data_IF_467341584516
#
_entry.id   IF_467341584516
#
_cell.length_a   1.000
_cell.length_b   1.000
_cell.length_c   1.000
_cell.angle_alpha   90.00
_cell.angle_beta   90.00
_cell.angle_gamma   90.00
#
_symmetry.space_group_name_H-M   'P 1'
#
loop_
_entity.id
_entity.type
_entity.pdbx_description
1 polymer ?
#
# COMPACT_ATOMS: atom_id res chain seq x y z
N UNK A 1 11.91 -20.34 8.78
CA UNK A 1 10.99 -20.83 7.47
C UNK A 1 10.11 -19.37 6.91
N UNK A 2 9.49 -18.74 7.19
CA UNK A 2 9.04 -17.85 7.40
C UNK A 2 9.64 -16.74 6.59
N UNK A 3 10.84 -16.26 7.64
CA UNK A 3 11.60 -14.92 7.28
C UNK A 3 12.69 -15.31 6.42
N UNK A 4 12.77 -16.69 5.68
CA UNK A 4 13.76 -16.71 4.33
C UNK A 4 12.68 -16.41 3.10
N UNK A 5 11.26 -15.99 3.03
CA UNK A 5 11.24 -15.69 1.97
C UNK A 5 10.59 -14.17 1.74
N UNK A 6 10.71 -13.58 3.06
CA UNK A 6 10.14 -11.97 3.57
C UNK A 6 10.49 -11.60 4.77
N UNK A 7 10.11 -10.53 5.18
CA UNK A 7 10.01 -9.48 6.39
C UNK A 7 9.18 -10.41 7.62
N UNK A 8 9.39 -11.09 8.27
CA UNK A 8 8.40 -12.31 9.19
C UNK A 8 8.83 -11.46 10.40
N UNK A 9 7.71 -11.08 11.12
CA UNK A 9 7.56 -10.76 12.79
C UNK A 9 6.30 -11.45 13.54
N UNK A 10 6.54 -12.05 14.95
CA UNK A 10 4.83 -12.61 15.84
C UNK A 10 4.51 -11.60 16.12
N UNK A 11 3.11 -11.45 16.03
CA UNK A 11 2.26 -10.38 16.39
C UNK A 11 0.82 -11.01 17.17
N UNK A 12 0.43 -10.40 17.89
CA UNK A 12 -0.98 -11.23 18.52
C UNK A 12 -2.00 -11.53 17.94
N UNK A 13 -2.59 -12.16 18.00
CA UNK A 13 -3.96 -12.71 17.41
C UNK A 13 -4.94 -11.04 16.55
N UNK A 14 -4.95 -10.70 17.25
CA UNK A 14 -6.14 -9.65 17.49
C UNK A 14 -5.60 -8.49 16.01
N UNK A 15 -4.05 -8.59 15.81
CA UNK A 15 -3.44 -8.21 15.04
C UNK A 15 -3.26 -9.00 13.55
N UNK A 16 -4.07 -9.48 13.48
CA UNK A 16 -3.88 -10.21 11.71
C UNK A 16 -4.80 -9.74 11.10
N UNK A 17 -6.24 -9.31 11.24
CA UNK A 17 -7.01 -8.64 10.43
C UNK A 17 -6.03 -7.62 9.97
N UNK A 18 -5.67 -6.80 10.99
CA UNK A 18 -4.90 -5.21 10.71
C UNK A 18 -3.90 -5.35 9.50
N UNK A 19 -3.18 -6.63 10.02
CA UNK A 19 -2.09 -7.05 9.06
C UNK A 19 -2.48 -7.29 7.87
N UNK A 20 -3.65 -7.98 7.36
CA UNK A 20 -4.25 -8.79 6.17
C UNK A 20 -5.12 -7.54 5.10
N UNK A 21 -5.64 -6.56 6.08
CA UNK A 21 -6.31 -5.19 5.51
C UNK A 21 -4.49 -4.42 5.08
N UNK A 22 -3.39 -4.37 5.64
CA UNK A 22 -2.31 -3.41 5.54
C UNK A 22 -0.92 -4.16 4.15
N UNK A 23 -0.56 -5.34 4.92
CA UNK A 23 0.36 -6.29 4.14
C UNK A 23 -0.27 -7.19 3.28
N UNK A 24 -1.44 -8.10 3.74
CA UNK A 24 -1.86 -8.58 3.08
C UNK A 24 -2.43 -8.08 1.52
N UNK A 25 -2.88 -7.03 1.16
CA UNK A 25 -3.65 -6.82 0.35
C UNK A 25 -2.97 -5.15 -0.31
N UNK A 26 -1.68 -4.93 0.42
CA UNK A 26 -1.33 -3.91 0.17
C UNK A 26 -0.30 -4.37 -0.77
N UNK A 27 0.24 -5.26 -1.70
CA UNK A 27 0.78 -5.24 -2.85
C UNK A 27 -0.45 -5.12 -4.15
N UNK A 28 -1.24 -5.23 -3.72
CA UNK A 28 -2.79 -4.77 -4.58
C UNK A 28 -2.76 -2.84 -5.33
N UNK A 29 -2.72 -2.44 -3.98
CA UNK A 29 -2.96 -1.20 -3.99
C UNK A 29 -1.44 -0.17 -4.64
N UNK A 30 -0.64 -0.69 -4.13
CA UNK A 30 0.84 -0.55 -4.73
C UNK A 30 0.89 -0.47 -6.19
N UNK A 31 0.40 -2.01 -6.68
CA UNK A 31 -0.05 -1.60 -8.82
C UNK A 31 -0.84 -0.90 -9.45
N UNK A 32 -1.84 -0.74 -8.67
CA UNK A 32 -2.83 0.58 -8.95
C UNK A 32 -1.94 1.92 -8.78
N UNK A 33 -1.17 2.03 -7.92
CA UNK A 33 -0.29 3.04 -7.86
C UNK A 33 1.01 3.12 -9.19
N UNK A 34 1.36 2.13 -9.22
CA UNK A 34 2.52 1.90 -10.31
C UNK A 34 1.39 1.96 -11.91
N UNK A 35 0.47 1.39 -11.72
CA UNK A 35 -0.49 1.60 -13.24
C UNK A 35 -0.82 3.06 -13.77
N UNK A 36 -1.32 3.70 -12.44
CA UNK A 36 -1.27 5.74 -12.67
C UNK A 36 -0.13 5.96 -12.75
N UNK A 37 0.77 6.05 -12.41
CA UNK A 37 2.27 6.85 -12.84
C UNK A 37 2.25 6.27 -13.86
N UNK A 38 2.22 5.24 -14.81
CA UNK A 38 2.78 4.36 -16.19
C UNK A 38 1.51 5.29 -16.63
N UNK A 39 0.21 5.52 -16.77
CA UNK A 39 -0.41 5.93 -17.31
C UNK A 39 -0.24 7.72 -17.47
N UNK A 40 0.08 8.09 -16.10
CA UNK A 40 0.41 9.59 -16.44
C UNK A 40 1.65 9.80 -17.01
N UNK A 41 2.93 9.08 -17.00
CA UNK A 41 3.69 9.16 -17.88
C UNK A 41 3.88 8.94 -19.63
N UNK A 42 2.59 8.28 -19.98
CA UNK A 42 2.29 8.03 -20.93
C UNK A 42 1.26 9.43 -21.77
N UNK A 43 0.90 9.84 -21.05
CA UNK A 43 -0.01 10.97 -20.78
C UNK A 43 0.91 12.61 -21.16
N UNK A 44 2.06 12.39 -20.46
CA UNK A 44 3.54 13.31 -21.10
C UNK A 44 4.70 12.59 -21.98
N UNK A 45 3.82 11.51 -22.88
CA UNK A 45 4.70 11.30 -24.17
C UNK A 45 5.66 10.31 -24.07
N UNK A 46 5.96 9.18 -22.63
CA UNK A 46 6.18 8.27 -22.80
C UNK A 46 5.65 7.06 -23.61
N UNK A 47 6.49 5.91 -24.00
CA UNK A 47 5.92 4.72 -24.62
C UNK A 47 5.72 3.81 -23.28
N UNK A 48 4.46 3.32 -23.58
CA UNK A 48 3.92 2.16 -22.39
C UNK A 48 4.89 1.67 -21.86
N UNK A 49 5.51 0.50 -22.81
CA UNK A 49 6.55 -0.49 -21.76
C UNK A 49 7.78 0.36 -20.84
N UNK A 50 8.16 1.52 -22.10
CA UNK A 50 9.23 2.22 -20.56
C UNK A 50 8.41 3.40 -19.39
N UNK A 51 7.55 3.19 -19.39
CA UNK A 51 6.74 4.31 -18.64
C UNK A 51 6.15 2.80 -17.26
N UNK A 52 5.96 2.11 -17.70
CA UNK A 52 5.57 0.78 -16.35
C UNK A 52 7.20 0.20 -15.71
N UNK A 53 8.01 0.13 -16.73
CA UNK A 53 9.13 0.30 -15.97
C UNK A 53 10.01 0.84 -14.75
N UNK A 54 10.03 2.32 -15.35
CA UNK A 54 9.87 3.44 -14.72
C UNK A 54 9.07 3.81 -13.42
N UNK A 55 7.97 3.36 -13.57
CA UNK A 55 7.08 3.30 -12.29
C UNK A 55 7.13 2.15 -11.69
N UNK A 56 7.35 1.11 -12.20
CA UNK A 56 7.78 0.05 -10.89
C UNK A 56 9.00 -0.13 -10.87
N UNK A 57 10.36 0.92 -11.02
CA UNK A 57 11.60 0.57 -10.28
C UNK A 57 11.85 1.87 -9.55
N UNK A 58 10.66 2.97 -9.83
CA UNK A 58 10.61 3.74 -8.59
C UNK A 58 10.40 3.56 -7.39
N UNK A 59 9.45 2.52 -7.01
CA UNK A 59 8.98 1.50 -5.94
C UNK A 59 10.14 0.63 -5.42
N UNK A 60 11.05 0.14 -5.99
CA UNK A 60 11.77 -1.14 -5.91
C UNK A 60 12.75 -0.94 -4.63
N UNK A 61 13.07 0.99 -4.60
CA UNK A 61 13.83 1.08 -3.71
C UNK A 61 13.69 1.91 -2.54
N UNK A 62 12.79 2.50 -2.02
CA UNK A 62 12.26 3.73 -1.17
C UNK A 62 11.68 3.29 0.34
N UNK A 63 12.57 3.45 1.03
CA UNK A 63 12.29 4.03 2.89
C UNK A 63 11.49 5.31 2.98
N UNK A 64 9.68 4.63 3.51
CA UNK A 64 9.26 6.90 2.94
C UNK A 64 8.88 8.17 3.03
N UNK A 65 9.89 7.98 4.79
CA UNK A 65 9.46 9.07 5.53
C UNK A 65 10.45 10.31 5.42
N UNK A 66 11.82 9.89 5.68
CA UNK A 66 12.94 10.02 5.23
C UNK A 66 13.09 10.57 4.07
N UNK A 67 13.13 9.52 2.78
CA UNK A 67 13.44 10.15 1.51
C UNK A 67 12.69 10.96 0.99
N UNK A 68 11.47 11.45 1.23
CA UNK A 68 10.67 12.28 0.67
C UNK A 68 11.33 13.80 0.51
N UNK A 69 11.88 14.50 1.39
CA UNK A 69 12.29 15.82 1.73
C UNK A 69 14.19 15.61 0.74
N UNK A 70 14.95 14.32 0.89
CA UNK A 70 15.46 14.14 0.33
C UNK A 70 15.66 14.28 -1.46
N UNK A 71 14.41 13.80 -1.60
CA UNK A 71 14.00 13.85 -3.10
C UNK A 71 13.27 15.54 -3.82
N UNK A 72 13.32 15.72 -2.68
CA UNK A 72 12.35 17.49 -2.85
C UNK A 72 13.14 18.45 -2.86
N UNK A 73 13.69 18.74 -3.72
CA UNK A 73 14.54 20.17 -3.86
C UNK A 73 13.34 21.35 -4.05
N UNK A 74 14.05 22.42 -3.63
CA UNK A 74 13.03 23.83 -3.66
C UNK A 74 12.56 24.06 -4.83
N UNK A 75 11.63 24.26 -4.99
CA UNK A 75 10.97 24.41 -6.59
C UNK A 75 11.42 23.57 -7.49
N UNK A 76 11.68 22.32 -7.36
CA UNK A 76 11.70 21.41 -8.66
C UNK A 76 10.46 20.49 -8.96
N UNK A 77 10.10 19.17 -9.56
CA UNK A 77 9.39 19.00 -10.51
C UNK A 77 8.17 18.14 -9.31
N UNK A 78 9.23 17.58 -8.39
CA UNK A 78 8.56 16.69 -7.34
C UNK A 78 7.79 16.96 -7.14
N UNK A 79 7.73 18.29 -6.19
CA UNK A 79 7.32 19.25 -5.24
C UNK A 79 5.57 19.54 -5.46
N UNK A 80 5.82 19.74 -6.71
CA UNK A 80 4.00 20.09 -7.59
C UNK A 80 3.35 18.66 -7.73
N UNK A 81 4.24 17.78 -7.81
CA UNK A 81 3.49 16.74 -8.48
C UNK A 81 2.81 15.96 -7.21
N UNK A 82 3.52 16.34 -5.89
CA UNK A 82 3.37 15.75 -4.17
C UNK A 82 2.25 16.94 -3.94
N UNK A 83 2.41 18.20 -4.23
CA UNK A 83 1.18 19.23 -4.22
C UNK A 83 -0.36 18.61 -4.98
N UNK A 84 -0.22 17.97 -5.77
CA UNK A 84 -1.55 17.11 -6.89
C UNK A 84 -2.12 16.44 -5.91
N UNK A 85 -0.56 15.42 -5.35
CA UNK A 85 -1.59 14.28 -4.89
C UNK A 85 -2.04 14.25 -3.38
N UNK A 86 -1.31 15.08 -2.82
CA UNK A 86 -2.39 16.01 -1.67
C UNK A 86 -3.83 16.36 -1.67
N UNK A 87 -3.75 17.36 -3.08
CA UNK A 87 -4.85 18.27 -3.19
C UNK A 87 -5.71 16.60 -3.60
N UNK A 88 -5.48 15.98 -4.13
CA UNK A 88 -6.36 14.54 -4.17
C UNK A 88 -6.61 13.54 -2.90
N UNK A 89 -5.88 13.84 -2.70
CA UNK A 89 -6.61 13.07 -0.69
C UNK A 89 -6.00 11.92 -1.00
N UNK A 90 -4.70 11.57 -1.88
CA UNK A 90 -4.16 9.84 -1.97
C UNK A 90 -4.23 9.47 -0.16
N UNK A 91 -3.56 9.98 0.75
CA UNK A 91 -3.44 9.31 1.91
C UNK A 91 -4.49 8.83 2.77
N UNK A 92 -5.65 10.13 2.43
CA UNK A 92 -6.69 9.82 2.80
C UNK A 92 -7.48 8.15 2.43
N UNK A 93 -7.72 8.10 1.11
CA UNK A 93 -7.77 6.89 -0.21
C UNK A 93 -6.75 5.44 0.53
N UNK A 94 -5.99 5.72 0.81
CA UNK A 94 -5.17 4.93 1.29
C UNK A 94 -5.60 4.42 2.85
N UNK A 95 -5.72 5.33 3.69
CA UNK A 95 -6.03 4.93 4.66
C UNK A 95 -7.39 3.95 5.22
N UNK A 96 -8.59 4.58 3.96
CA UNK A 96 -9.67 4.17 3.75
C UNK A 96 -10.12 2.84 3.23
N UNK A 97 -8.90 2.46 2.34
CA UNK A 97 -8.31 0.74 1.78
C UNK A 97 -8.37 -0.17 2.61
N UNK A 98 -7.11 0.07 3.34
CA UNK A 98 -6.72 -0.58 4.58
C UNK A 98 -7.72 -1.04 5.69
N UNK A 99 -9.11 0.55 5.78
CA UNK A 99 -10.22 0.15 7.01
C UNK A 99 -10.64 -0.74 6.58
N UNK A 100 -11.36 -0.70 5.28
CA UNK A 100 -12.50 -1.29 4.29
C UNK A 100 -11.67 -2.68 4.01
N UNK A 101 -10.16 -2.65 3.74
CA UNK A 101 -10.04 -4.57 4.01
C UNK A 101 -10.21 -4.63 5.15
N UNK A 102 -9.25 -4.42 5.70
CA UNK A 102 -9.54 -5.18 7.63
C UNK A 102 -10.92 -5.41 7.80
N UNK A 103 -12.17 -4.69 7.76
CA UNK A 103 -13.37 -5.54 8.06
C UNK A 103 -13.63 -5.81 7.50
N UNK A 104 -13.70 -5.90 6.04
CA UNK A 104 -14.03 -7.30 5.21
C UNK A 104 -13.37 -8.57 5.96
N UNK A 105 -11.70 -8.17 6.21
CA UNK A 105 -11.71 -9.91 6.73
C UNK A 105 -12.09 -10.50 8.18
N UNK A 106 -11.96 -9.35 9.10
CA UNK A 106 -12.94 -9.68 9.54
C UNK A 106 -14.41 -10.29 9.75
N UNK A 107 -14.86 -9.90 9.17
CA UNK A 107 -16.57 -10.21 8.78
C UNK A 107 -16.14 -11.53 8.03
N UNK A 108 -15.53 -11.78 7.42
CA UNK A 108 -14.95 -13.40 7.01
C UNK A 108 -14.73 -14.69 7.75
N UNK A 109 -13.99 -13.81 8.36
CA UNK A 109 -13.48 -14.91 9.75
C UNK A 109 -14.50 -15.20 10.26
N UNK A 110 -15.56 -14.38 10.70
CA UNK A 110 -16.86 -14.11 11.78
C UNK A 110 -17.64 -15.22 10.91
N UNK A 111 -17.81 -15.35 9.76
CA UNK A 111 -18.49 -16.23 9.14
C UNK A 111 -18.02 -17.81 8.77
N UNK A 112 -16.79 -17.61 8.90
CA UNK A 112 -16.32 -18.71 8.41
C UNK A 112 -15.95 -19.82 10.36
N UNK A 113 -16.08 -18.94 11.18
CA UNK A 113 -15.84 -19.84 12.20
C UNK A 113 -17.55 -19.39 13.21
N UNK A 114 -17.94 -20.73 13.52
CA UNK A 114 -19.10 -20.43 14.84
C UNK A 114 -18.80 -19.72 15.65
N UNK A 115 -19.79 -18.98 16.43
CA UNK A 115 -19.36 -18.37 17.50
C UNK A 115 -18.83 -19.11 18.99
N UNK A 116 -19.11 -20.63 19.01
CA UNK A 116 -18.70 -20.87 20.16
C UNK A 116 -17.15 -20.88 20.04
N UNK A 117 -16.64 -21.14 19.46
CA UNK A 117 -14.94 -21.31 19.02
C UNK A 117 -14.19 -20.37 19.50
N UNK A 118 -15.01 -19.04 19.60
CA UNK A 118 -13.87 -17.91 19.69
C UNK A 118 -14.20 -17.72 21.23
N UNK A 119 -14.48 -18.53 21.78
CA UNK A 119 -14.51 -17.56 23.33
C UNK A 119 -13.31 -18.36 24.39
N UNK A 120 -13.20 -19.83 23.70
CA UNK A 120 -12.11 -20.67 24.57
C UNK A 120 -10.26 -19.71 24.56
N UNK A 121 -10.92 -19.36 25.86
CA UNK A 121 -9.17 -18.93 26.71
C UNK A 121 -8.69 -17.85 26.46
N UNK A 122 -8.98 -16.59 27.23
CA UNK A 122 -8.03 -15.65 27.54
C UNK A 122 -6.73 -16.55 28.47
#
# INVERSE_FOLDING_TARGET
LLSTVGFAVEVPEVLIDPVTGLSGSGPSYMFAVIEGLADGGVKVGLPRDLAMKLAAHTLYGTHPAQLKDDVQSPGGSSVYGMHKLESGGLKGILMDAVEAATSRSRATGDIALPRDIRNTEL
#
